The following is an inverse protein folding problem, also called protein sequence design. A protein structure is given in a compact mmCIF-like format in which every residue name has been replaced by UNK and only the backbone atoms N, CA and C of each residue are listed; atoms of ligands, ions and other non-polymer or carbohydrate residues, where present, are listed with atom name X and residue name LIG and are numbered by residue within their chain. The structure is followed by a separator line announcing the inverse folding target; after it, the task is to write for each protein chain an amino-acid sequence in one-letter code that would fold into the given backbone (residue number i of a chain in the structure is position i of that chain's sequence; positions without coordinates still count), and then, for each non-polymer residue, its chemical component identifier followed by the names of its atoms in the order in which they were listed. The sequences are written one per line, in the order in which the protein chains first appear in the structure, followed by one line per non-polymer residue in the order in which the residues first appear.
data_IF_931070985257
#
_entry.id   IF_931070985257
#
_cell.length_a   1.000
_cell.length_b   1.000
_cell.length_c   1.000
_cell.angle_alpha   90.00
_cell.angle_beta   90.00
_cell.angle_gamma   90.00
#
_symmetry.space_group_name_H-M   'P 1'
#
loop_
_entity.id
_entity.type
_entity.pdbx_description
1 polymer ?
#
# COMPACT_ATOMS: atom_id res chain seq x y z
N UNK A 1 -22.34 15.02 -13.74
CA UNK A 1 -20.85 15.46 -13.66
C UNK A 1 -20.17 16.26 -14.49
N UNK A 2 -19.71 17.00 -13.71
CA UNK A 2 -18.11 18.14 -13.92
C UNK A 2 -16.92 18.16 -13.61
N UNK A 3 -15.92 17.63 -14.43
CA UNK A 3 -14.40 17.75 -14.08
C UNK A 3 -14.07 19.19 -14.57
N UNK A 4 -13.25 19.35 -13.03
CA UNK A 4 -12.76 20.86 -13.80
C UNK A 4 -10.97 20.72 -13.01
N UNK A 5 -10.19 21.41 -13.14
CA UNK A 5 -9.18 21.89 -12.68
C UNK A 5 -8.97 23.39 -11.98
N UNK A 6 -8.63 23.56 -11.06
CA UNK A 6 -8.99 24.81 -10.05
C UNK A 6 -7.61 25.28 -10.45
N UNK A 7 -6.95 26.72 -10.80
CA UNK A 7 -6.13 27.39 -11.16
C UNK A 7 -4.54 26.95 -10.58
N UNK A 8 -4.41 25.90 -9.26
CA UNK A 8 -3.47 25.33 -8.46
C UNK A 8 -3.50 24.07 -8.70
N UNK A 9 -3.59 23.51 -10.18
CA UNK A 9 -3.70 22.25 -10.28
C UNK A 9 -4.60 21.22 -9.90
N UNK A 10 -5.57 21.62 -9.18
CA UNK A 10 -5.99 20.66 -7.79
C UNK A 10 -7.18 19.94 -9.30
N UNK A 11 -7.51 18.70 -9.16
CA UNK A 11 -8.12 18.26 -9.76
C UNK A 11 -9.66 17.68 -9.38
N UNK A 12 -11.10 18.29 -9.76
CA UNK A 12 -12.19 18.42 -9.36
C UNK A 12 -13.20 17.26 -9.94
N UNK A 13 -13.65 16.75 -9.23
CA UNK A 13 -15.37 16.08 -10.51
C UNK A 13 -16.45 16.30 -8.87
N UNK A 14 -17.63 16.78 -9.56
CA UNK A 14 -18.59 17.64 -9.35
C UNK A 14 -19.37 16.01 -9.46
N UNK A 15 -20.51 15.81 -8.40
CA UNK A 15 -21.39 15.01 -9.07
C UNK A 15 -22.81 15.71 -8.30
N UNK A 16 -23.47 16.21 -9.35
CA UNK A 16 -24.71 16.40 -8.37
C UNK A 16 -25.77 15.14 -9.14
N UNK A 17 -26.04 14.85 -7.55
CA UNK A 17 -27.29 13.82 -7.54
C UNK A 17 -28.37 14.05 -6.66
N UNK A 18 -29.41 14.95 -7.90
CA UNK A 18 -31.06 15.08 -6.65
C UNK A 18 -31.45 14.40 -6.12
N UNK A 19 -31.20 13.14 -6.29
CA UNK A 19 -32.10 12.19 -5.10
C UNK A 19 -31.42 11.74 -4.28
N UNK A 20 -30.04 12.20 -3.57
CA UNK A 20 -29.24 11.90 -2.46
C UNK A 20 -29.31 12.74 -1.47
N UNK A 21 -29.60 11.33 0.02
CA UNK A 21 -29.57 12.37 1.16
C UNK A 21 -28.94 12.79 1.95
N UNK A 22 -27.75 12.26 0.89
CA UNK A 22 -26.79 12.70 1.62
C UNK A 22 -25.29 13.43 0.86
N UNK A 23 -24.68 14.65 1.07
CA UNK A 23 -23.82 14.98 0.27
C UNK A 23 -22.52 14.44 0.65
N UNK A 24 -21.11 14.25 0.17
CA UNK A 24 -20.02 13.59 0.41
C UNK A 24 -18.78 14.35 -0.70
N UNK A 25 -17.89 14.21 0.17
CA UNK A 25 -16.35 14.71 -0.56
C UNK A 25 -15.23 13.55 0.23
N UNK A 26 -14.49 13.53 -0.72
CA UNK A 26 -12.77 12.87 -0.95
C UNK A 26 -12.25 13.70 -1.58
N UNK A 27 -10.98 13.91 -0.78
CA UNK A 27 -9.86 13.79 -1.07
C UNK A 27 -8.25 12.76 -1.37
N UNK A 28 -7.88 13.02 -2.57
CA UNK A 28 -6.99 11.89 -2.69
C UNK A 28 -5.86 12.72 -2.70
N UNK A 29 -4.74 12.10 -1.84
CA UNK A 29 -3.52 13.04 -2.22
C UNK A 29 -2.46 11.92 -2.47
N UNK A 30 -1.83 11.81 -3.77
CA UNK A 30 -0.97 10.72 -4.31
C UNK A 30 0.18 10.69 -4.06
N UNK A 31 0.64 10.51 -2.91
CA UNK A 31 1.52 10.13 -1.98
C UNK A 31 1.22 9.30 -0.68
N UNK A 32 1.91 8.39 -0.38
CA UNK A 32 1.84 7.22 0.48
C UNK A 32 2.89 6.99 1.51
N UNK A 33 2.95 5.65 1.84
CA UNK A 33 4.09 5.13 3.10
C UNK A 33 5.34 4.67 2.14
N UNK A 34 4.93 4.58 0.67
CA UNK A 34 6.56 4.29 -0.05
C UNK A 34 7.35 5.72 -0.33
N UNK A 35 6.67 7.37 0.23
CA UNK A 35 7.70 8.08 0.41
C UNK A 35 7.95 8.33 1.90
N UNK A 36 7.81 7.56 2.73
CA UNK A 36 8.35 7.52 4.16
C UNK A 36 9.77 7.40 4.12
N UNK A 37 10.06 8.49 4.97
CA UNK A 37 11.98 8.37 5.18
C UNK A 37 12.17 6.74 5.76
N UNK A 38 13.57 6.09 5.29
CA UNK A 38 13.92 5.20 5.77
C UNK A 38 13.87 4.68 7.41
N UNK A 39 14.36 5.72 7.88
CA UNK A 39 14.46 5.94 9.50
C UNK A 39 13.16 6.46 10.39
N UNK A 40 11.62 6.87 9.43
CA UNK A 40 10.57 6.72 10.11
C UNK A 40 9.40 5.97 9.52
N UNK A 41 9.14 4.99 9.17
CA UNK A 41 8.79 4.31 8.69
C UNK A 41 6.95 3.96 8.97
N UNK A 42 5.79 4.44 8.12
CA UNK A 42 4.61 4.52 9.00
C UNK A 42 4.34 6.32 8.74
N UNK A 43 5.13 7.19 8.43
CA UNK A 43 5.10 8.20 8.47
C UNK A 43 3.86 8.87 7.87
N UNK A 44 3.62 8.71 6.85
CA UNK A 44 2.12 8.95 5.73
C UNK A 44 0.88 8.68 6.77
N UNK A 45 1.03 7.37 7.04
CA UNK A 45 0.23 6.65 8.03
C UNK A 45 -0.20 7.87 9.26
N UNK A 46 0.52 8.01 9.79
CA UNK A 46 0.79 9.48 11.07
C UNK A 46 0.02 10.48 10.64
N UNK A 47 0.65 10.71 9.32
CA UNK A 47 0.22 12.20 9.19
C UNK A 47 -1.45 12.57 8.89
N UNK A 48 -1.41 11.30 7.91
CA UNK A 48 -3.21 11.21 8.07
C UNK A 48 -3.85 11.10 9.35
N UNK A 49 -3.73 10.58 10.15
CA UNK A 49 -4.35 10.22 11.62
C UNK A 49 -4.46 11.77 12.12
N UNK A 50 -3.11 12.60 11.93
CA UNK A 50 -2.93 14.12 12.55
C UNK A 50 -3.76 15.07 11.84
N UNK A 51 -4.74 14.42 10.79
CA UNK A 51 -5.13 15.81 9.73
C UNK A 51 -6.57 15.87 10.80
N UNK A 52 -6.84 15.28 11.37
CA UNK A 52 -8.24 15.08 11.95
C UNK A 52 -7.97 15.72 13.46
N UNK A 53 -7.08 15.64 14.09
CA UNK A 53 -6.76 16.49 15.08
C UNK A 53 -6.88 17.97 15.03
N UNK A 54 -7.35 18.64 14.49
CA UNK A 54 -7.26 20.05 14.30
C UNK A 54 -6.79 20.79 13.36
N UNK A 55 -6.69 22.10 12.99
CA UNK A 55 -6.39 23.10 12.18
C UNK A 55 -6.49 24.45 12.51
N UNK A 56 -5.52 25.33 12.07
CA UNK A 56 -5.53 26.73 12.25
C UNK A 56 -7.03 27.50 12.46
N UNK A 57 -7.50 26.93 11.71
CA UNK A 57 -8.86 27.61 11.31
C UNK A 57 -10.27 26.66 12.57
N UNK A 58 -9.93 25.34 12.98
CA UNK A 58 -10.52 24.63 13.66
C UNK A 58 -9.51 23.76 14.66
N UNK A 59 -9.40 24.65 15.60
CA UNK A 59 -8.29 24.30 16.51
C UNK A 59 -9.18 23.32 17.59
N UNK A 60 -8.46 21.84 17.95
CA UNK A 60 -8.84 21.11 18.84
C UNK A 60 -8.18 20.94 20.05
N UNK A 61 -8.71 20.91 20.98
CA UNK A 61 -8.36 20.48 22.37
C UNK A 61 -7.92 19.43 22.86
N UNK A 62 -7.23 18.62 22.08
CA UNK A 62 -6.73 17.09 22.86
C UNK A 62 -6.07 16.69 22.32
N UNK A 63 -4.56 17.11 22.62
CA UNK A 63 -2.59 16.94 22.42
C UNK A 63 -2.55 15.69 23.28
N UNK A 64 -2.02 14.56 22.14
CA UNK A 64 -1.30 13.56 22.82
C UNK A 64 -2.01 11.67 23.00
N UNK A 65 -2.13 11.23 22.15
CA UNK A 65 -1.87 9.99 22.26
C UNK A 65 -2.83 8.59 21.29
N UNK A 66 -1.81 9.65 19.89
CA UNK A 66 -2.27 8.91 18.60
C UNK A 66 -0.77 7.96 18.20
N UNK A 67 -0.11 8.30 18.67
CA UNK A 67 0.91 6.38 18.50
C UNK A 67 0.65 5.24 18.92
N UNK A 68 -0.08 5.36 20.08
CA UNK A 68 -1.05 4.21 21.03
C UNK A 68 -2.00 4.07 19.43
N UNK A 69 -3.00 4.78 19.01
CA UNK A 69 -3.85 4.52 17.89
C UNK A 69 -3.04 3.38 16.55
N UNK A 70 -1.85 3.63 16.36
CA UNK A 70 -1.03 3.24 15.25
C UNK A 70 -0.83 1.69 16.15
N UNK A 71 -0.31 2.06 17.25
CA UNK A 71 0.24 0.28 18.22
C UNK A 71 -0.63 -0.36 18.18
N UNK A 72 -2.32 0.10 18.15
CA UNK A 72 -3.75 -0.66 18.60
C UNK A 72 -3.71 -1.78 17.15
N UNK A 73 -3.32 -1.06 16.17
CA UNK A 73 -3.87 -0.77 14.50
C UNK A 73 -2.95 -2.11 14.26
N UNK A 74 -1.95 -1.88 14.76
CA UNK A 74 -1.05 -3.14 14.38
C UNK A 74 -0.57 -4.12 15.12
N UNK A 75 -0.67 -3.94 16.29
CA UNK A 75 -2.22 -5.05 17.39
C UNK A 75 -2.96 -6.14 16.73
N UNK A 76 -3.46 -5.42 16.21
CA UNK A 76 -5.13 -6.08 15.38
C UNK A 76 -4.52 -6.90 14.17
N UNK A 77 -3.79 -6.47 13.54
CA UNK A 77 -3.02 -7.15 12.11
C UNK A 77 -1.71 -8.23 13.01
N UNK A 78 -1.45 -8.23 13.81
CA UNK A 78 -0.36 -9.35 14.10
C UNK A 78 -0.88 -10.79 14.14
N UNK A 79 -2.45 -11.02 14.34
CA UNK A 79 -2.82 -12.01 13.86
C UNK A 79 -3.58 -12.12 12.78
N UNK A 80 -3.47 -11.41 11.75
CA UNK A 80 -4.18 -11.84 10.59
C UNK A 80 -3.12 -11.90 9.58
N UNK A 81 -3.27 -13.10 8.56
CA UNK A 81 -2.39 -13.49 7.71
C UNK A 81 -2.38 -13.05 6.65
N UNK A 82 -3.15 -12.33 6.04
CA UNK A 82 -3.06 -11.32 5.34
C UNK A 82 -1.93 -10.40 5.43
N UNK A 83 -2.04 -9.62 6.42
CA UNK A 83 -0.68 -8.56 6.84
C UNK A 83 0.52 -8.94 7.10
N UNK A 84 0.35 -10.42 7.19
CA UNK A 84 1.77 -11.51 7.80
C UNK A 84 1.97 -11.47 6.65
N UNK A 85 0.79 -12.01 5.79
CA UNK A 85 1.84 -12.58 4.16
C UNK A 85 2.29 -10.91 3.55
N UNK A 86 1.76 -10.28 2.69
CA UNK A 86 1.89 -9.00 2.61
C UNK A 86 3.39 -8.32 3.30
N UNK A 87 3.52 -8.29 4.39
CA UNK A 87 5.02 -7.55 5.07
C UNK A 87 6.17 -8.97 4.67
N UNK A 88 5.83 -10.15 4.69
CA UNK A 88 6.52 -10.90 4.35
C UNK A 88 7.05 -10.74 2.99
N UNK A 89 5.98 -10.37 1.95
CA UNK A 89 6.63 -9.86 0.71
C UNK A 89 7.14 -8.50 0.45
N UNK A 90 7.11 -8.39 1.33
CA UNK A 90 7.30 -6.81 1.28
C UNK A 90 9.04 -6.90 1.79
N UNK A 91 9.14 -7.89 2.90
CA UNK A 91 10.82 -7.69 3.32
C UNK A 91 11.39 -8.61 2.60
N UNK A 92 10.99 -9.64 1.67
CA UNK A 92 11.75 -10.45 0.19
C UNK A 92 12.01 -9.45 -0.39
N UNK A 93 11.41 -8.34 -1.06
CA UNK A 93 12.16 -7.28 -2.02
C UNK A 93 13.05 -7.19 -1.95
N UNK A 94 14.18 -6.55 -2.66
CA UNK A 94 15.41 -5.91 -2.96
C UNK A 94 15.62 -4.55 -1.89
N UNK A 95 17.01 -5.37 -0.86
CA UNK A 95 17.65 -4.11 0.04
C UNK A 95 17.29 -2.53 -0.93
N UNK A 96 16.78 -1.87 0.11
CA UNK A 96 16.79 -0.34 -0.24
C UNK A 96 15.74 0.17 -1.24
N UNK A 97 14.43 -1.33 -1.84
CA UNK A 97 13.58 -0.45 -2.56
C UNK A 97 12.51 -0.04 -2.00
N UNK A 98 11.76 1.09 -2.05
CA UNK A 98 10.66 1.45 -0.96
C UNK A 98 9.65 0.72 -1.14
N UNK A 99 9.12 -0.45 -1.68
CA UNK A 99 8.86 -1.45 -1.82
C UNK A 99 8.59 -2.59 -0.43
N UNK A 100 9.71 -2.27 0.28
CA UNK A 100 10.27 -3.26 1.73
C UNK A 100 9.81 -2.37 2.76
N UNK A 101 9.24 -1.13 2.67
CA UNK A 101 9.17 -0.20 3.74
C UNK A 101 7.80 -0.57 4.26
N UNK A 102 7.80 -0.48 5.57
CA UNK A 102 6.75 -1.07 6.67
C UNK A 102 5.71 0.53 7.10
N UNK A 103 4.26 0.10 6.04
CA UNK A 103 3.29 0.89 5.71
C UNK A 103 2.64 1.66 6.53
N UNK A 104 2.18 0.93 7.60
CA UNK A 104 1.57 0.93 9.24
C UNK A 104 2.48 1.53 9.99
N UNK A 105 3.48 1.42 10.54
CA UNK A 105 4.43 1.91 11.43
C UNK A 105 4.06 1.28 12.66
N UNK A 106 4.82 1.74 13.63
CA UNK A 106 4.84 1.53 15.10
C UNK A 106 5.29 2.26 16.00
N UNK A 107 5.15 2.18 17.58
CA UNK A 107 5.59 3.01 18.28
C UNK A 107 7.60 3.20 18.05
N UNK A 108 8.02 1.92 18.09
CA UNK A 108 9.52 1.65 17.69
C UNK A 108 10.15 2.86 16.54
N UNK A 109 8.99 2.56 15.49
CA UNK A 109 9.33 3.05 13.97
C UNK A 109 9.55 4.63 14.27
N UNK A 110 8.46 5.32 14.52
CA UNK A 110 7.49 6.41 15.29
C UNK A 110 8.56 7.18 16.14
N UNK A 111 9.26 6.63 16.84
CA UNK A 111 9.90 7.41 18.13
C UNK A 111 10.88 6.87 18.64
N UNK A 112 11.36 5.74 18.79
CA UNK A 112 12.81 4.69 18.94
C UNK A 112 13.87 4.58 17.94
N UNK A 113 13.59 4.18 16.49
CA UNK A 113 14.58 4.24 15.73
C UNK A 113 15.08 5.77 14.99
N UNK A 114 14.16 6.62 15.52
CA UNK A 114 15.02 7.57 14.82
C UNK A 114 15.71 8.36 15.69
N UNK A 115 15.56 7.65 16.96
CA UNK A 115 16.10 8.54 18.29
C UNK A 115 14.78 10.26 18.54
N UNK A 116 13.94 10.32 18.18
CA UNK A 116 12.80 11.24 18.21
C UNK A 116 11.93 11.37 19.35
N UNK A 117 12.11 12.64 19.94
CA UNK A 117 11.53 13.34 20.87
C UNK A 117 10.00 13.30 20.10
N UNK A 118 9.19 13.94 21.13
CA UNK A 118 7.61 14.31 20.29
C UNK A 118 7.76 15.53 19.49
N UNK A 119 8.84 16.89 19.68
CA UNK A 119 9.19 17.70 19.13
C UNK A 119 9.29 17.45 17.76
N UNK A 120 10.57 16.22 17.36
CA UNK A 120 11.56 16.13 16.32
C UNK A 120 10.21 14.61 15.24
N UNK A 121 9.42 14.28 15.94
CA UNK A 121 8.50 13.78 15.24
C UNK A 121 7.27 14.80 14.24
N UNK A 122 7.09 15.49 15.35
CA UNK A 122 5.99 16.65 14.91
C UNK A 122 6.87 17.18 13.94
N UNK A 123 8.08 17.91 13.98
CA UNK A 123 8.93 18.48 12.68
C UNK A 123 8.75 17.76 11.84
N UNK A 124 8.79 16.31 11.76
CA UNK A 124 8.99 15.17 10.52
C UNK A 124 7.26 15.18 9.76
N UNK A 125 6.56 15.48 10.41
CA UNK A 125 5.33 15.38 9.85
C UNK A 125 4.99 16.87 9.21
N UNK A 126 5.37 17.64 9.52
CA UNK A 126 5.49 19.52 9.53
C UNK A 126 6.27 19.48 7.72
N UNK A 127 7.24 18.54 7.80
CA UNK A 127 8.49 18.25 6.80
C UNK A 127 7.50 17.48 5.86
N UNK A 128 7.25 16.49 5.74
CA UNK A 128 6.46 15.53 5.17
C UNK A 128 5.02 15.92 4.66
N UNK A 129 4.43 16.72 5.14
CA UNK A 129 3.18 17.38 5.01
C UNK A 129 3.41 18.83 3.99
N UNK A 130 4.72 19.03 4.33
CA UNK A 130 5.08 20.51 3.48
C UNK A 130 5.75 20.08 2.18
N UNK A 131 6.45 18.85 1.73
CA UNK A 131 7.14 18.30 0.83
C UNK A 131 6.36 17.53 0.07
N UNK A 132 5.11 16.87 0.18
CA UNK A 132 3.66 16.19 -0.65
C UNK A 132 2.56 16.80 -0.40
N UNK A 133 2.18 17.17 0.50
CA UNK A 133 0.70 17.79 0.22
C UNK A 133 1.04 19.14 -0.98
N UNK A 134 0.66 18.95 -1.48
CA UNK A 134 0.41 19.90 -2.91
C UNK A 134 -0.88 19.87 -3.91
N UNK A 135 -1.13 21.05 -3.90
CA UNK A 135 -2.55 21.18 -4.99
C UNK A 135 -2.08 19.89 -6.61
N UNK A 136 -0.99 20.01 -6.75
CA UNK A 136 -1.13 19.38 -7.99
C UNK A 136 -0.85 17.71 -8.37
N UNK A 137 -0.52 17.26 -6.93
CA UNK A 137 -0.22 15.69 -6.90
C UNK A 137 -1.85 15.40 -6.18
N UNK A 138 -3.04 16.66 -5.69
CA UNK A 138 -4.03 16.29 -5.34
C UNK A 138 -5.17 15.81 -6.26
N UNK A 139 -6.38 14.89 -5.74
CA UNK A 139 -7.47 15.28 -6.74
C UNK A 139 -9.05 15.02 -5.92
N UNK A 140 -9.73 15.73 -6.47
CA UNK A 140 -10.65 16.06 -5.05
C UNK A 140 -12.56 15.66 -5.57
N UNK A 141 -13.49 14.77 -5.10
CA UNK A 141 -14.63 14.50 -5.46
C UNK A 141 -15.82 14.72 -4.27
N UNK A 142 -16.70 15.91 -5.28
CA UNK A 142 -17.71 16.73 -4.24
C UNK A 142 -19.31 15.70 -5.67
N UNK A 143 -20.13 15.34 -4.09
CA UNK A 143 -21.65 14.48 -3.96
C UNK A 143 -22.42 15.44 -3.70
N UNK A 144 -23.10 15.55 -4.07
CA UNK A 144 -24.01 16.21 -3.54
C UNK A 144 -25.94 16.60 -4.43
N UNK A 145 -26.53 16.74 -3.81
CA UNK A 145 -28.46 17.22 -4.18
C UNK A 145 -28.34 18.29 -5.28
N UNK A 146 -27.46 19.56 -4.94
CA UNK A 146 -27.02 20.51 -5.65
C UNK A 146 -27.17 20.54 -7.33
N UNK A 147 -27.33 21.45 -7.79
CA UNK A 147 -27.23 21.89 -9.46
C UNK A 147 -25.35 21.98 -9.43
N UNK A 148 -24.66 21.76 -11.04
CA UNK A 148 -23.70 21.62 -11.45
C UNK A 148 -23.06 23.18 -10.97
N UNK A 149 -24.03 23.87 -11.29
CA UNK A 149 -23.72 25.78 -11.19
C UNK A 149 -23.59 25.75 -9.77
N UNK A 150 -24.16 25.75 -8.64
CA UNK A 150 -24.26 25.58 -7.62
C UNK A 150 -22.72 25.23 -6.78
N UNK A 151 -22.60 23.84 -7.04
CA UNK A 151 -21.51 23.04 -6.94
C UNK A 151 -20.26 23.79 -6.90
N UNK A 152 -20.28 24.40 -8.33
CA UNK A 152 -18.80 24.80 -8.77
C UNK A 152 -18.81 26.11 -8.20
N UNK A 153 -19.87 27.24 -7.66
CA UNK A 153 -20.20 28.50 -7.26
C UNK A 153 -19.28 27.90 -6.00
N UNK A 154 -19.94 27.05 -4.63
CA UNK A 154 -19.22 26.56 -3.43
C UNK A 154 -18.11 25.99 -4.03
N UNK A 155 -17.49 25.80 -4.35
CA UNK A 155 -15.68 24.87 -4.98
C UNK A 155 -15.42 26.46 -5.12
N UNK A 156 -15.59 27.34 -5.78
CA UNK A 156 -15.13 29.04 -6.15
C UNK A 156 -14.90 29.77 -4.67
N UNK A 157 -16.10 29.66 -3.85
CA UNK A 157 -16.21 30.24 -2.66
C UNK A 157 -15.11 29.73 -1.22
N UNK A 158 -14.65 28.55 -1.51
CA UNK A 158 -13.86 27.72 -0.45
C UNK A 158 -11.94 27.82 -1.08
N UNK A 159 -11.64 27.04 0.08
CA UNK A 159 -10.10 27.13 0.54
C UNK A 159 -9.48 26.53 -0.37
N UNK A 160 -10.26 25.64 -1.24
CA UNK A 160 -9.45 24.57 -1.89
C UNK A 160 -8.36 25.35 -3.12
N UNK A 161 -8.92 26.30 -3.54
CA UNK A 161 -7.82 27.32 -4.47
C UNK A 161 -6.74 27.57 -4.10
N UNK A 162 -6.90 27.95 -2.46
CA UNK A 162 -5.67 28.47 -1.49
C UNK A 162 -4.31 27.44 -1.48
N UNK A 163 -4.72 26.17 -1.55
CA UNK A 163 -3.91 24.56 -1.59
C UNK A 163 -2.55 25.25 -2.57
N UNK A 164 -1.36 25.05 -1.78
CA UNK A 164 0.03 25.65 -2.71
C UNK A 164 -0.15 24.23 -3.52
N UNK A 165 0.36 25.25 -4.65
CA UNK A 165 1.39 24.06 -5.68
C UNK A 165 2.47 24.33 -5.42
N UNK A 166 3.43 22.82 -5.14
CA UNK A 166 4.68 23.16 -4.91
C UNK A 166 5.21 22.43 -5.88
N UNK A 167 4.84 22.15 -7.10
CA UNK A 167 5.05 21.49 -8.13
C UNK A 167 6.20 20.09 -7.84
N UNK A 168 5.12 19.24 -7.22
CA UNK A 168 5.77 17.88 -6.43
C UNK A 168 5.81 17.16 -7.73
N UNK A 169 6.96 16.34 -7.88
CA UNK A 169 7.47 15.50 -9.20
C UNK A 169 6.91 13.69 -8.32
N UNK A 170 5.78 13.50 -9.40
CA UNK A 170 5.80 12.16 -8.82
C UNK A 170 6.95 11.31 -8.56
N UNK A 171 7.20 10.60 -7.76
CA UNK A 171 8.24 8.94 -7.85
C UNK A 171 7.25 8.29 -8.82
N UNK A 172 8.61 7.34 -9.39
CA UNK A 172 8.00 6.47 -10.47
C UNK A 172 9.21 5.18 -9.86
N UNK A 173 8.27 4.25 -10.16
CA UNK A 173 9.20 2.77 -9.72
C UNK A 173 9.26 1.87 -10.79
N UNK A 174 10.11 2.38 -11.88
CA UNK A 174 10.46 1.77 -12.98
C UNK A 174 10.81 0.33 -13.12
N UNK A 175 11.61 0.04 -11.80
CA UNK A 175 12.14 -1.36 -11.30
C UNK A 175 11.32 -1.94 -10.41
N UNK A 176 11.28 -3.34 -10.94
CA UNK A 176 10.44 -4.23 -10.31
C UNK A 176 11.02 -4.50 -8.76
N UNK A 177 10.44 -4.57 -7.75
CA UNK A 177 10.73 -5.12 -6.19
C UNK A 177 11.42 -6.32 -6.33
N UNK A 178 11.17 -7.03 -7.20
CA UNK A 178 11.73 -8.81 -7.33
C UNK A 178 12.85 -8.62 -8.04
N UNK A 179 14.12 -8.91 -8.12
CA UNK A 179 15.10 -9.00 -9.03
C UNK A 179 15.51 -10.06 -9.05
N UNK A 180 16.70 -10.71 -9.85
CA UNK A 180 17.37 -12.35 -10.09
C UNK A 180 17.54 -13.09 -8.50
N UNK A 181 17.66 -11.74 -7.44
CA UNK A 181 18.35 -12.73 -6.30
C UNK A 181 16.99 -13.01 -5.47
N UNK A 182 15.55 -12.35 -6.08
CA UNK A 182 14.77 -12.66 -5.21
C UNK A 182 13.42 -14.14 -5.61
N UNK A 183 13.84 -13.48 -7.30
CA UNK A 183 13.46 -14.71 -7.90
C UNK A 183 13.77 -16.25 -7.86
N UNK A 184 13.05 -17.44 -8.27
CA UNK A 184 13.93 -18.79 -8.25
C UNK A 184 13.76 -19.70 -6.20
N UNK A 185 12.51 -18.61 -5.78
CA UNK A 185 12.40 -18.51 -4.47
C UNK A 185 11.16 -19.70 -3.91
N UNK A 186 11.28 -20.70 -3.17
CA UNK A 186 10.42 -21.41 -2.61
C UNK A 186 10.46 -20.78 -1.20
N UNK A 187 9.39 -19.94 -0.74
CA UNK A 187 9.10 -19.09 0.83
C UNK A 187 8.53 -20.13 1.43
N UNK A 188 8.63 -20.54 2.68
CA UNK A 188 7.96 -21.40 3.61
C UNK A 188 7.34 -20.74 4.49
N UNK A 189 5.74 -20.08 4.55
CA UNK A 189 5.09 -19.50 6.19
C UNK A 189 4.21 -20.06 6.55
N UNK A 190 4.90 -20.09 8.70
CA UNK A 190 4.05 -20.46 9.43
C UNK A 190 2.82 -19.44 9.24
N UNK A 191 1.55 -19.72 9.14
CA UNK A 191 0.64 -18.80 9.32
C UNK A 191 -0.07 -19.14 10.64
N UNK A 192 -0.85 -17.64 11.06
CA UNK A 192 -1.55 -17.61 12.46
C UNK A 192 -2.39 -18.61 12.16
N UNK A 193 -3.95 -19.04 11.42
CA UNK A 193 -4.42 -19.83 11.11
C UNK A 193 -4.51 -21.16 10.82
N UNK A 194 -5.29 -22.52 10.71
CA UNK A 194 -4.84 -23.03 10.36
C UNK A 194 -5.07 -23.43 8.72
N UNK A 195 -4.28 -22.87 8.45
CA UNK A 195 -4.07 -22.86 6.67
C UNK A 195 -3.03 -23.63 5.38
N UNK A 196 -3.77 -23.87 4.68
CA UNK A 196 -3.00 -24.79 3.12
C UNK A 196 -2.80 -24.15 2.15
N UNK A 197 -2.20 -23.07 1.77
CA UNK A 197 -2.37 -22.19 0.36
C UNK A 197 -0.99 -22.37 0.30
N UNK A 198 -1.37 -22.26 -1.34
CA UNK A 198 -0.11 -21.86 -2.24
C UNK A 198 -0.49 -21.06 -3.05
N UNK A 199 1.07 -19.63 -3.14
CA UNK A 199 0.16 -18.61 -3.67
C UNK A 199 1.88 -18.25 -5.08
N UNK A 200 1.48 -17.97 -6.05
CA UNK A 200 2.78 -18.28 -7.38
C UNK A 200 2.50 -16.59 -7.70
N UNK A 201 3.97 -16.23 -7.45
CA UNK A 201 4.16 -14.69 -7.62
C UNK A 201 5.32 -14.46 -8.05
N UNK A 202 4.63 -13.53 -9.66
CA UNK A 202 5.91 -13.49 -10.39
C UNK A 202 5.98 -11.79 -10.90
N UNK A 203 6.62 -11.04 -11.47
CA UNK A 203 6.63 -9.60 -11.59
C UNK A 203 6.68 -9.65 -12.91
N UNK A 204 5.31 -8.68 -13.29
CA UNK A 204 5.36 -7.71 -14.69
C UNK A 204 5.57 -6.58 -14.69
N UNK A 205 5.72 -5.84 -15.94
CA UNK A 205 5.48 -4.46 -15.67
C UNK A 205 4.02 -3.72 -15.63
N UNK A 206 4.28 -2.61 -15.35
CA UNK A 206 3.40 -2.01 -14.73
C UNK A 206 2.48 -1.51 -16.06
N UNK A 207 0.92 -1.78 -15.72
CA UNK A 207 0.64 -2.45 -17.14
C UNK A 207 -0.57 -1.22 -16.88
N UNK A 208 -0.41 -0.19 -16.06
CA UNK A 208 -1.36 0.68 -15.71
C UNK A 208 -1.77 1.65 -17.41
N UNK A 209 -1.27 2.27 -18.23
CA UNK A 209 -1.29 2.60 -19.76
C UNK A 209 -2.04 2.09 -20.36
N UNK A 210 -2.42 0.80 -20.32
CA UNK A 210 -2.85 -0.14 -21.09
C UNK A 210 -4.69 -0.85 -20.40
N UNK A 211 -4.90 0.25 -19.62
CA UNK A 211 -6.61 0.16 -18.91
C UNK A 211 -7.10 0.08 -19.58
N UNK A 212 -7.45 0.44 -21.19
CA UNK A 212 -8.59 0.15 -22.20
C UNK A 212 -8.76 -0.55 -22.44
N UNK A 213 -7.23 -1.42 -22.79
CA UNK A 213 -7.35 -2.99 -23.28
C UNK A 213 -7.43 -3.80 -21.98
N UNK A 214 -7.13 -3.59 -20.72
CA UNK A 214 -7.20 -4.15 -19.52
C UNK A 214 -6.77 -5.92 -19.68
N UNK A 215 -5.10 -5.98 -20.76
CA UNK A 215 -5.01 -7.57 -20.45
C UNK A 215 -5.24 -8.28 -19.69
N UNK A 216 -4.68 -8.60 -19.02
CA UNK A 216 -5.48 -9.39 -17.47
C UNK A 216 -6.33 -9.97 -17.30
N UNK A 217 -7.47 -8.89 -17.88
CA UNK A 217 -8.62 -9.39 -17.89
C UNK A 217 -9.21 -10.85 -18.55
N UNK A 218 -8.46 -11.11 -19.60
CA UNK A 218 -8.05 -12.04 -20.59
C UNK A 218 -7.58 -13.46 -20.10
N UNK A 219 -8.23 -14.66 -19.57
CA UNK A 219 -8.42 -16.16 -19.39
C UNK A 219 -7.01 -16.35 -20.69
N UNK A 220 -7.25 -15.71 -21.79
CA UNK A 220 -5.66 -16.60 -22.63
C UNK A 220 -4.32 -15.77 -22.16
N UNK A 221 -4.54 -14.51 -21.92
CA UNK A 221 -3.72 -13.74 -21.41
C UNK A 221 -2.76 -14.33 -20.35
N UNK A 222 -3.97 -14.69 -19.31
CA UNK A 222 -3.56 -15.42 -17.97
C UNK A 222 -2.93 -17.06 -17.99
N UNK A 223 -3.49 -17.59 -19.11
CA UNK A 223 -2.81 -18.79 -19.99
C UNK A 223 -1.16 -18.70 -20.40
N UNK A 224 -1.14 -17.97 -20.85
CA UNK A 224 -0.11 -17.41 -21.56
C UNK A 224 0.99 -16.98 -20.43
N UNK A 225 0.90 -16.34 -19.88
CA UNK A 225 1.92 -15.47 -18.79
C UNK A 225 1.76 -17.12 -17.80
N UNK A 226 1.01 -17.93 -17.42
CA UNK A 226 0.84 -18.75 -17.08
C UNK A 226 1.92 -20.18 -17.70
N UNK A 227 2.11 -20.51 -19.23
CA UNK A 227 3.12 -21.06 -19.73
C UNK A 227 4.44 -20.51 -20.15
N UNK A 228 4.35 -19.38 -19.49
CA UNK A 228 5.91 -18.25 -19.66
C UNK A 228 6.30 -18.82 -18.29
N UNK A 229 5.97 -19.27 -16.85
CA UNK A 229 5.92 -19.32 -15.55
C UNK A 229 7.75 -20.17 -15.67
N UNK A 230 8.62 -19.81 -15.12
CA UNK A 230 9.68 -20.55 -14.58
C UNK A 230 10.39 -20.47 -13.43
N UNK A 231 10.93 -21.43 -12.87
CA UNK A 231 11.41 -21.34 -11.71
C UNK A 231 12.02 -20.06 -11.30
N UNK A 232 13.14 -19.35 -12.79
CA UNK A 232 13.91 -18.08 -12.46
C UNK A 232 12.64 -17.20 -12.30
N UNK A 233 11.75 -17.09 -12.88
CA UNK A 233 10.92 -15.85 -12.89
C UNK A 233 9.78 -15.57 -11.95
N UNK A 234 9.87 -16.37 -11.04
CA UNK A 234 8.61 -16.75 -9.90
C UNK A 234 9.77 -16.37 -8.61
N UNK A 235 8.40 -16.39 -7.32
CA UNK A 235 8.77 -16.95 -6.16
C UNK A 235 7.63 -17.75 -6.05
N UNK A 236 7.22 -18.77 -4.65
CA UNK A 236 6.54 -19.01 -4.36
C UNK A 236 6.15 -19.29 -2.64
N UNK A 237 4.65 -18.87 -2.25
CA UNK A 237 4.70 -18.99 -0.95
C UNK A 237 3.67 -20.67 -0.68
N UNK A 238 4.20 -21.14 0.42
CA UNK A 238 3.11 -22.04 0.57
C UNK A 238 2.93 -21.88 2.33
N UNK A 239 1.96 -21.55 2.55
CA UNK A 239 1.17 -21.18 4.24
C UNK A 239 1.16 -22.98 4.74
N UNK A 240 2.22 -23.13 5.53
CA UNK A 240 1.32 -23.96 6.60
C UNK A 240 1.70 -24.38 7.71
N UNK A 241 0.84 -24.51 8.93
CA UNK A 241 1.31 -25.05 10.35
C UNK A 241 2.52 -26.00 10.35
N UNK A 242 2.73 -27.04 9.69
CA UNK A 242 3.46 -28.41 9.18
C UNK A 242 5.05 -27.42 9.28
N UNK A 243 5.64 -26.30 9.36
CA UNK A 243 6.57 -25.63 9.20
C UNK A 243 7.40 -24.72 10.26
N UNK A 244 6.64 -24.98 11.20
CA UNK A 244 6.60 -24.55 12.93
C UNK A 244 7.71 -24.62 13.16
N UNK A 245 8.89 -23.85 13.80
CA UNK A 245 9.74 -24.19 14.29
C UNK A 245 11.24 -24.72 13.56
N UNK A 246 11.23 -24.80 12.43
CA UNK A 246 11.91 -26.03 11.78
C UNK A 246 13.28 -25.05 12.04
N UNK A 247 14.30 -25.89 11.17
CA UNK A 247 15.85 -25.08 11.16
C UNK A 247 15.76 -24.68 9.86
N UNK A 248 16.66 -23.67 10.12
CA UNK A 248 16.67 -22.47 9.24
C UNK A 248 15.78 -21.01 8.97
N UNK A 249 14.40 -21.21 10.02
CA UNK A 249 13.46 -20.01 9.75
C UNK A 249 14.09 -19.74 10.34
N UNK A 250 13.24 -17.70 10.06
CA UNK A 250 13.69 -16.30 10.19
C UNK A 250 12.71 -16.15 10.76
N UNK A 251 12.82 -14.86 11.39
CA UNK A 251 11.40 -14.21 11.87
C UNK A 251 11.47 -12.74 11.11
N UNK A 252 10.34 -13.10 10.12
CA UNK A 252 10.16 -11.54 9.72
C UNK A 252 9.98 -10.55 11.14
N UNK A 253 10.68 -9.06 10.69
CA UNK A 253 10.76 -8.40 11.82
C UNK A 253 9.62 -7.47 12.16
N UNK A 254 9.03 -7.24 11.55
CA UNK A 254 7.43 -6.67 12.10
C UNK A 254 6.54 -7.20 13.14
N UNK A 255 5.90 -8.46 11.98
CA UNK A 255 5.05 -9.20 12.52
C UNK A 255 5.36 -10.53 13.66
N UNK A 256 7.04 -10.74 13.60
CA UNK A 256 7.59 -12.56 13.99
C UNK A 256 7.08 -13.59 12.95
N UNK A 257 6.59 -13.31 12.21
CA UNK A 257 6.33 -14.57 10.59
C UNK A 257 7.22 -15.05 10.90
N UNK A 258 7.32 -16.10 11.03
CA UNK A 258 8.33 -17.45 11.03
C UNK A 258 7.82 -17.65 9.70
N UNK A 259 9.39 -17.31 8.54
CA UNK A 259 9.65 -17.84 7.02
C UNK A 259 11.21 -18.23 7.27
N UNK A 260 11.11 -19.49 5.87
CA UNK A 260 11.43 -20.11 5.27
C UNK A 260 12.50 -19.90 3.85
N UNK A 261 13.33 -19.50 3.53
CA UNK A 261 13.45 -18.82 1.95
C UNK A 261 14.80 -19.91 1.42
N UNK A 262 14.08 -20.84 0.38
CA UNK A 262 14.95 -21.87 -0.44
C UNK A 262 14.48 -21.81 -1.78
N UNK A 263 15.89 -21.94 -2.31
CA UNK A 263 16.08 -21.78 -3.73
C UNK A 263 14.87 -23.26 -4.05
N UNK A 264 14.32 -22.96 -5.48
CA UNK A 264 13.47 -23.66 -6.28
C UNK A 264 13.98 -24.78 -6.77
N UNK A 265 13.34 -26.23 -6.02
CA UNK A 265 14.07 -27.33 -6.71
C UNK A 265 13.68 -27.64 -7.95
N UNK A 266 13.74 -28.37 -9.35
CA UNK A 266 13.85 -28.95 -10.53
C UNK A 266 11.97 -29.56 -10.14
N UNK A 267 11.45 -30.36 -8.93
CA UNK A 267 10.74 -30.98 -9.21
C UNK A 267 9.51 -30.23 -7.74
N UNK A 268 9.89 -29.39 -6.97
CA UNK A 268 8.98 -28.67 -5.38
C UNK A 268 8.13 -28.75 -5.94
N UNK A 269 7.50 -27.88 -7.11
CA UNK A 269 6.10 -27.20 -6.85
C UNK A 269 5.35 -28.01 -7.73
N UNK A 270 5.35 -29.20 -7.92
CA UNK A 270 4.36 -30.68 -8.24
C UNK A 270 3.93 -30.87 -6.81
N UNK A 271 4.66 -30.95 -5.82
CA UNK A 271 4.62 -31.84 -4.43
C UNK A 271 3.67 -30.70 -4.24
N UNK A 272 3.96 -29.89 -3.87
CA UNK A 272 3.46 -28.51 -3.23
C UNK A 272 2.38 -28.24 -3.78
N UNK A 273 2.09 -28.31 -5.32
CA UNK A 273 0.87 -27.88 -6.02
C UNK A 273 -0.35 -29.13 -5.55
N UNK A 274 -0.25 -30.24 -5.70
CA UNK A 274 -1.13 -31.19 -5.25
C UNK A 274 -1.58 -31.87 -3.82
N UNK A 275 -0.85 -30.71 -3.01
CA UNK A 275 -1.01 -30.90 -1.29
C UNK A 275 -1.93 -29.48 -0.90
N UNK A 276 -1.92 -28.63 -1.71
CA UNK A 276 -2.36 -27.01 -1.14
C UNK A 276 -3.52 -26.66 -2.36
N UNK A 277 -4.53 -25.88 -2.10
CA UNK A 277 -5.53 -25.30 -2.46
C UNK A 277 -4.73 -23.97 -3.76
N UNK A 278 -4.79 -23.76 -4.11
CA UNK A 278 -4.55 -22.60 -5.13
C UNK A 278 -4.91 -21.90 -4.76
N UNK A 279 -4.68 -20.80 -3.90
CA UNK A 279 -5.11 -19.84 -3.67
C UNK A 279 -4.52 -18.29 -4.31
N UNK A 280 -4.81 -18.31 -5.44
CA UNK A 280 -3.86 -17.19 -6.46
C UNK A 280 -2.98 -17.36 -6.84
N UNK A 281 -3.02 -16.44 -8.22
CA UNK A 281 -2.18 -15.66 -8.84
C UNK A 281 -1.03 -14.50 -8.43
N UNK A 282 -0.93 -13.83 -7.51
CA UNK A 282 -0.49 -12.49 -7.19
C UNK A 282 0.72 -11.28 -8.10
N UNK A 283 -0.18 -10.76 -8.54
CA UNK A 283 0.87 -9.40 -9.62
C UNK A 283 1.16 -8.46 -8.46
N UNK A 284 2.17 -7.52 -8.23
CA UNK A 284 2.44 -6.83 -7.70
C UNK A 284 3.60 -5.84 -8.06
N UNK A 285 3.22 -4.64 -8.37
CA UNK A 285 4.01 -3.61 -9.08
C UNK A 285 4.15 -2.62 -8.03
N UNK A 286 3.07 -1.81 -7.47
CA UNK A 286 2.69 -0.84 -7.13
C UNK A 286 3.15 -0.28 -5.59
N UNK A 287 2.65 -1.29 -4.88
CA UNK A 287 2.14 -1.17 -3.42
C UNK A 287 0.63 -0.74 -3.10
N UNK A 288 0.22 -0.96 -4.56
CA UNK A 288 -1.78 -0.60 -4.38
C UNK A 288 -1.78 -2.18 -4.57
N UNK A 289 -2.57 -2.65 -3.58
CA UNK A 289 -3.02 -4.64 -2.96
C UNK A 289 -3.88 -4.85 -4.07
N UNK A 290 -3.52 -4.99 -5.48
CA UNK A 290 -3.94 -5.07 -6.68
C UNK A 290 -3.35 -6.43 -7.17
N UNK A 291 -3.88 -7.59 -6.49
CA UNK A 291 -3.94 -8.79 -6.84
C UNK A 291 -4.76 -9.48 -7.75
N UNK A 292 -4.74 -10.40 -8.72
CA UNK A 292 -5.61 -10.88 -9.71
C UNK A 292 -5.64 -12.42 -8.96
N UNK A 293 -6.64 -12.28 -7.99
CA UNK A 293 -6.94 -13.70 -7.52
C UNK A 293 -8.00 -14.96 -8.64
N UNK A 294 -6.89 -15.73 -9.35
CA UNK A 294 -7.59 -16.62 -10.01
C UNK A 294 -8.37 -17.90 -9.27
N UNK A 295 -9.21 -18.65 -9.41
CA UNK A 295 -9.91 -19.38 -8.63
C UNK A 295 -9.97 -20.61 -9.55
#
# INVERSE_FOLDING_TARGET
YRGLELTNGLRVLLVSDPTTDRAAAAMDVNVGSLMDPWEIQGLAHFCEHMLFLGTEKYPLENEFYKVQTIESELSKYLNDDTWRLMQVMRYLSKPGHDYGKFNIGSKKCLLDDGRRTGNELRQALLEFHNNWYSSNVMSLCIVGPESLDVMESLLKASDFGNIEDKGVERKEWLESPYGKEQLGKRVEVVPVEDARKLIVIFPIPDLWAEYKSSPLRYIYRIMEIVRMLTPQNMFYIVLAKKYTGQEGNILEPVYGTEVRIRDIEDDALTEDVSNAELAGLYCDITGTDSGVVLE
#
